data_IF_544063997403
#
_entry.id   IF_544063997403
#
_cell.length_a   1.000
_cell.length_b   1.000
_cell.length_c   1.000
_cell.angle_alpha   90.00
_cell.angle_beta   90.00
_cell.angle_gamma   90.00
#
_symmetry.space_group_name_H-M   'P 1'
#
loop_
_entity.id
_entity.type
_entity.pdbx_description
1 polymer ?
#
# COMPACT_ATOMS: atom_id res chain seq x y z
N UNK A 1 -40.38 2.91 104.04
CA UNK A 1 -40.93 2.38 103.46
C UNK A 1 -40.93 2.08 102.29
N UNK A 2 -40.39 0.94 101.35
CA UNK A 2 -41.29 0.10 100.85
C UNK A 2 -42.44 0.49 99.83
N UNK A 3 -42.08 0.54 98.51
CA UNK A 3 -41.72 -1.17 97.66
C UNK A 3 -41.95 -0.53 96.27
N UNK A 4 -40.78 -1.40 95.40
CA UNK A 4 -40.68 -2.33 94.11
C UNK A 4 -41.28 -1.53 92.67
N UNK A 5 -40.70 -2.24 92.00
CA UNK A 5 -40.12 -3.18 91.13
C UNK A 5 -39.85 -3.51 89.68
N UNK A 6 -39.04 -3.84 88.90
CA UNK A 6 -38.64 -4.29 87.53
C UNK A 6 -38.48 -3.25 86.27
N UNK A 7 -37.10 -2.89 85.96
CA UNK A 7 -36.83 -3.91 84.95
C UNK A 7 -37.14 -3.72 83.37
N UNK A 8 -35.86 -3.52 82.19
CA UNK A 8 -35.17 -4.43 81.65
C UNK A 8 -34.41 -4.15 80.09
N UNK A 9 -33.47 -4.09 80.04
CA UNK A 9 -32.77 -4.14 78.49
C UNK A 9 -33.00 -3.39 77.29
N UNK A 10 -32.28 -3.63 76.60
CA UNK A 10 -30.92 -3.11 75.70
C UNK A 10 -30.60 -2.96 74.39
N UNK A 11 -29.94 -2.02 73.91
CA UNK A 11 -29.21 -2.13 72.32
C UNK A 11 -29.78 -1.99 71.35
N UNK A 12 -29.24 -0.87 70.55
CA UNK A 12 -28.29 -1.53 69.14
C UNK A 12 -27.73 -0.43 68.39
N UNK A 13 -26.58 -0.23 67.98
CA UNK A 13 -26.05 0.27 67.12
C UNK A 13 -26.63 0.02 65.29
N UNK A 14 -26.19 1.53 64.70
CA UNK A 14 -26.52 1.27 63.43
C UNK A 14 -25.20 2.16 62.60
N UNK A 15 -23.53 2.07 62.28
CA UNK A 15 -23.31 2.64 61.30
C UNK A 15 -23.68 2.27 60.22
N UNK A 16 -24.33 3.62 59.59
CA UNK A 16 -24.21 3.50 58.01
C UNK A 16 -22.97 3.90 57.23
N UNK A 17 -22.24 2.51 56.78
CA UNK A 17 -21.49 2.37 55.94
C UNK A 17 -22.16 2.60 54.37
N UNK A 18 -22.68 3.73 54.24
CA UNK A 18 -22.83 3.80 52.46
C UNK A 18 -21.17 3.57 52.03
N UNK A 19 -21.75 2.52 51.72
CA UNK A 19 -20.24 1.70 50.16
C UNK A 19 -20.61 2.81 49.60
N UNK A 20 -19.95 3.00 48.24
CA UNK A 20 -20.38 4.02 46.88
C UNK A 20 -20.07 2.24 46.42
N UNK A 21 -21.22 1.50 45.54
CA UNK A 21 -20.96 0.73 45.31
C UNK A 21 -20.43 1.05 43.61
N UNK A 22 -19.29 1.21 44.13
CA UNK A 22 -18.54 1.71 42.18
C UNK A 22 -18.96 0.02 41.94
N UNK A 23 -19.56 -0.16 41.13
CA UNK A 23 -20.22 -0.94 39.95
C UNK A 23 -19.04 -0.66 38.78
N UNK A 24 -18.06 -1.22 39.02
CA UNK A 24 -17.07 -1.84 37.80
C UNK A 24 -17.09 -2.46 37.68
N UNK A 25 -18.08 -2.72 36.28
CA UNK A 25 -18.57 -3.97 35.11
C UNK A 25 -16.73 -4.87 34.95
N UNK A 26 -17.06 -6.51 35.27
CA UNK A 26 -15.46 -6.87 35.11
C UNK A 26 -14.92 -6.59 33.91
N UNK A 27 -13.62 -6.01 33.67
CA UNK A 27 -12.56 -5.96 32.92
C UNK A 27 -13.01 -6.82 31.55
N UNK A 28 -13.25 -6.48 30.65
CA UNK A 28 -13.21 -7.78 29.32
C UNK A 28 -11.56 -7.73 29.22
N UNK A 29 -11.90 -9.26 29.10
CA UNK A 29 -10.95 -10.48 28.59
C UNK A 29 -10.75 -10.50 27.16
N UNK A 30 -11.94 -10.54 26.64
CA UNK A 30 -11.93 -11.20 24.85
C UNK A 30 -11.38 -10.18 24.15
N UNK A 31 -10.42 -11.21 23.92
CA UNK A 31 -10.03 -10.51 22.66
C UNK A 31 -10.82 -10.11 21.35
N UNK A 32 -10.91 -8.94 20.14
CA UNK A 32 -11.41 -9.18 19.36
C UNK A 32 -11.45 -10.31 18.45
N UNK A 33 -12.17 -10.37 17.00
CA UNK A 33 -11.83 -11.49 16.26
C UNK A 33 -10.60 -10.44 15.57
N UNK A 34 -9.74 -11.41 14.84
CA UNK A 34 -8.65 -10.62 13.89
C UNK A 34 -9.43 -9.50 12.47
N UNK A 35 -8.57 -9.29 12.83
CA UNK A 35 -9.30 -8.09 10.82
C UNK A 35 -8.59 -8.97 9.82
N UNK A 36 -10.09 -8.77 8.99
CA UNK A 36 -9.54 -9.44 7.33
C UNK A 36 -9.29 -8.42 6.26
N UNK A 37 -9.40 -9.26 5.14
CA UNK A 37 -9.07 -8.26 3.66
C UNK A 37 -7.99 -7.58 3.97
N UNK A 38 -7.14 -7.77 4.64
CA UNK A 38 -5.46 -6.75 4.42
C UNK A 38 -5.43 -7.06 3.04
N UNK A 39 -4.80 -6.01 2.47
CA UNK A 39 -3.87 -5.28 0.99
C UNK A 39 -3.00 -4.16 1.00
N UNK A 40 -2.13 -4.78 0.53
CA UNK A 40 -0.53 -3.45 0.13
C UNK A 40 -1.35 -2.70 -1.09
N UNK A 41 -0.87 -1.39 -0.94
CA UNK A 41 -0.08 -0.41 -2.49
C UNK A 41 0.95 0.19 -2.24
N UNK A 42 1.90 -0.67 -3.11
CA UNK A 42 3.10 0.18 -2.93
C UNK A 42 3.23 1.19 -3.48
N UNK A 43 4.45 1.96 -3.11
CA UNK A 43 4.94 3.38 -3.15
C UNK A 43 6.45 3.52 -2.83
N UNK A 44 6.86 4.77 -3.00
CA UNK A 44 8.17 5.36 -3.07
C UNK A 44 8.33 5.40 -1.46
N UNK A 45 9.39 4.27 -0.87
CA UNK A 45 10.02 3.87 0.01
C UNK A 45 8.91 3.94 1.50
N UNK A 46 7.71 3.94 0.68
CA UNK A 46 6.54 3.16 1.83
C UNK A 46 5.13 2.26 1.31
N UNK A 47 4.86 1.52 2.13
CA UNK A 47 3.35 0.97 1.69
C UNK A 47 2.06 1.10 2.09
N UNK A 48 1.33 1.47 1.36
CA UNK A 48 -0.27 1.72 2.33
C UNK A 48 -1.08 0.51 2.44
N UNK A 49 -1.72 0.18 3.82
CA UNK A 49 -2.34 -1.28 3.91
C UNK A 49 -3.66 -0.63 4.26
N UNK A 50 -4.03 -1.84 3.72
CA UNK A 50 -5.80 -1.56 3.85
C UNK A 50 -6.29 -2.82 4.08
N UNK A 51 -7.56 -2.85 5.23
CA UNK A 51 -8.18 -3.59 5.58
C UNK A 51 -9.79 -3.89 5.90
N UNK A 52 -10.40 -4.57 6.19
CA UNK A 52 -11.75 -4.24 6.73
C UNK A 52 -12.31 -4.14 8.09
N UNK A 53 -13.29 -2.99 8.43
CA UNK A 53 -13.41 -2.80 9.32
C UNK A 53 -13.79 -4.08 10.22
N UNK A 54 -13.33 -4.42 11.72
CA UNK A 54 -14.03 -5.43 12.51
C UNK A 54 -15.88 -4.54 12.93
N UNK A 55 -16.23 -5.89 13.66
CA UNK A 55 -17.77 -5.42 13.78
C UNK A 55 -18.45 -5.52 15.13
N UNK A 56 -17.27 -5.52 15.93
CA UNK A 56 -17.30 -5.34 17.40
C UNK A 56 -17.35 -4.06 17.39
N UNK A 57 -18.58 -3.48 18.55
CA UNK A 57 -18.85 -2.18 19.20
C UNK A 57 -18.02 -1.42 19.81
N UNK A 58 -16.96 -2.37 20.56
CA UNK A 58 -15.69 -2.12 21.63
C UNK A 58 -14.24 -1.72 20.53
N UNK A 59 -14.18 -2.24 19.57
CA UNK A 59 -12.82 -2.03 18.69
C UNK A 59 -11.96 -0.63 18.76
N UNK A 60 -11.31 -0.12 19.29
CA UNK A 60 -10.85 1.42 19.37
C UNK A 60 -9.92 1.42 18.38
N UNK A 61 -9.22 0.46 17.84
CA UNK A 61 -8.48 0.96 16.52
C UNK A 61 -7.72 -0.42 16.12
N UNK A 62 -6.50 -0.49 15.79
CA UNK A 62 -5.67 -1.15 15.08
C UNK A 62 -4.29 -1.10 15.45
N UNK A 63 -3.26 -2.23 15.61
CA UNK A 63 -1.94 -2.49 15.88
C UNK A 63 -1.80 -2.66 14.89
N UNK A 64 -0.30 -2.22 13.84
CA UNK A 64 0.10 -2.52 12.55
C UNK A 64 1.88 -3.19 12.23
N UNK A 65 1.72 -4.46 12.14
CA UNK A 65 3.10 -5.04 11.93
C UNK A 65 3.51 -5.42 11.14
N UNK A 66 5.39 -5.37 10.96
CA UNK A 66 5.81 -5.54 10.03
C UNK A 66 6.89 -6.86 10.15
N UNK A 67 7.47 -7.63 9.45
CA UNK A 67 8.29 -8.91 9.42
C UNK A 67 9.25 -8.32 7.74
N UNK A 68 10.67 -9.44 8.54
CA UNK A 68 11.36 -9.30 6.92
C UNK A 68 11.38 -11.07 6.35
N UNK A 69 10.29 -11.99 6.64
CA UNK A 69 10.23 -13.16 6.68
C UNK A 69 8.56 -12.97 6.80
N UNK A 70 8.13 -14.00 5.62
CA UNK A 70 6.69 -14.83 5.42
C UNK A 70 5.94 -15.40 7.16
N UNK A 71 6.27 -16.05 7.95
CA UNK A 71 6.20 -16.64 8.87
C UNK A 71 7.24 -17.94 9.93
N UNK A 72 6.70 -18.36 10.90
CA UNK A 72 7.48 -19.00 11.94
C UNK A 72 8.03 -18.56 12.71
N UNK A 73 8.37 -19.23 14.04
CA UNK A 73 9.32 -18.29 15.25
C UNK A 73 10.64 -17.78 14.79
N UNK A 74 11.33 -17.66 13.97
CA UNK A 74 12.18 -17.32 13.14
C UNK A 74 11.61 -15.72 12.23
N UNK A 75 10.37 -15.88 12.41
CA UNK A 75 9.98 -14.44 11.46
C UNK A 75 9.05 -13.64 12.60
N UNK A 76 9.35 -12.64 13.68
CA UNK A 76 9.11 -11.69 14.62
C UNK A 76 8.16 -10.76 13.66
N UNK A 77 6.97 -11.02 14.24
CA UNK A 77 6.46 -9.44 13.93
C UNK A 77 6.50 -8.08 14.66
N UNK A 78 7.08 -7.50 13.85
CA UNK A 78 7.79 -6.27 14.97
C UNK A 78 6.55 -4.93 14.76
N UNK A 79 5.60 -4.11 15.92
CA UNK A 79 4.66 -3.26 15.55
C UNK A 79 5.53 -1.96 14.83
N UNK A 80 5.10 -1.71 13.72
CA UNK A 80 4.97 -0.57 13.50
C UNK A 80 4.36 0.81 13.15
N UNK A 81 3.51 0.76 14.08
CA UNK A 81 2.58 1.41 14.12
C UNK A 81 1.27 1.11 14.88
N UNK A 82 0.51 2.32 14.72
CA UNK A 82 -1.25 2.35 15.37
C UNK A 82 -2.12 2.88 13.96
N UNK A 83 -3.74 2.07 13.63
CA UNK A 83 -4.65 3.11 13.02
C UNK A 83 -5.57 3.16 14.29
N UNK A 84 -6.49 4.72 13.72
CA UNK A 84 -7.72 4.31 14.61
C UNK A 84 -9.43 3.88 13.22
N UNK A 85 -8.73 4.00 11.72
CA UNK A 85 -9.32 3.81 10.86
C UNK A 85 -8.48 2.50 10.11
N UNK A 86 -9.15 2.21 8.97
CA UNK A 86 -8.97 0.78 8.63
C UNK A 86 -7.88 1.17 7.84
N UNK A 87 -6.92 1.99 7.77
CA UNK A 87 -5.44 2.58 6.62
C UNK A 87 -4.20 2.43 7.28
N UNK A 88 -3.17 2.19 6.76
CA UNK A 88 -2.09 2.42 7.51
C UNK A 88 -1.14 2.86 6.18
N UNK A 89 -0.20 3.80 6.75
CA UNK A 89 0.59 4.27 5.39
C UNK A 89 2.33 3.51 6.22
N UNK A 90 2.67 2.53 5.96
CA UNK A 90 4.22 2.21 6.73
C UNK A 90 4.99 2.94 5.78
N UNK A 91 5.84 4.03 6.18
CA UNK A 91 7.06 4.77 5.54
C UNK A 91 8.62 4.33 6.03
N UNK A 92 9.59 5.05 5.69
CA UNK A 92 11.05 4.82 5.45
C UNK A 92 11.00 3.82 5.11
N UNK A 93 10.51 3.10 4.58
CA UNK A 93 11.21 1.58 4.13
C UNK A 93 12.12 2.03 2.87
N UNK A 94 13.40 0.72 2.91
CA UNK A 94 14.19 0.87 1.65
C UNK A 94 13.98 0.44 0.39
N UNK A 95 13.80 0.99 -0.68
CA UNK A 95 13.08 0.29 -1.97
C UNK A 95 13.84 -0.99 -2.70
N UNK A 96 13.23 -2.20 -3.26
CA UNK A 96 13.52 -3.40 -3.70
C UNK A 96 13.85 -4.09 -2.29
N UNK A 97 13.36 -3.65 -1.16
CA UNK A 97 13.09 -5.13 0.23
C UNK A 97 12.19 -5.37 0.48
N UNK A 98 11.84 -6.64 0.08
CA UNK A 98 10.46 -7.19 0.37
C UNK A 98 9.95 -7.21 2.22
N UNK A 99 8.98 -6.76 2.11
CA UNK A 99 8.72 -6.74 3.56
C UNK A 99 7.10 -7.46 3.74
N UNK A 100 6.81 -8.20 5.07
CA UNK A 100 5.44 -8.89 5.08
C UNK A 100 4.66 -8.22 5.62
N UNK A 101 3.33 -8.22 6.51
CA UNK A 101 2.39 -7.13 6.83
C UNK A 101 1.25 -7.70 7.53
N UNK A 102 0.87 -6.94 8.76
CA UNK A 102 -0.41 -8.35 9.52
C UNK A 102 -0.81 -7.32 10.28
N UNK A 103 -1.99 -7.34 10.41
CA UNK A 103 -2.96 -6.47 11.39
C UNK A 103 -3.49 -6.65 12.94
N UNK A 104 -3.58 -6.39 14.10
CA UNK A 104 -4.57 -6.72 14.71
C UNK A 104 -5.38 -5.43 15.38
N UNK A 105 -6.50 -6.09 15.78
CA UNK A 105 -7.71 -5.44 16.46
C UNK A 105 -7.24 -5.12 18.07
N UNK A 106 -7.88 -3.92 18.29
CA UNK A 106 -7.39 -3.39 19.65
C UNK A 106 -8.90 -2.93 20.20
N UNK A 107 -9.89 -3.74 21.32
CA UNK A 107 -10.75 -2.70 22.24
C UNK A 107 -10.42 -1.74 23.11
N UNK A 108 -11.45 -1.33 23.41
CA UNK A 108 -11.60 -0.84 25.19
C UNK A 108 -10.69 -1.06 25.81
N UNK A 109 -10.70 -2.60 26.30
CA UNK A 109 -10.15 -2.73 27.59
C UNK A 109 -8.51 -3.36 27.30
N UNK A 110 -7.84 -2.93 26.14
CA UNK A 110 -6.57 -2.96 25.59
C UNK A 110 -6.43 -4.58 25.19
N UNK A 111 -7.47 -5.27 25.01
CA UNK A 111 -6.98 -6.74 24.41
C UNK A 111 -6.98 -6.54 22.91
N UNK A 112 -5.89 -7.28 22.40
CA UNK A 112 -5.62 -7.13 20.98
C UNK A 112 -5.62 -8.12 20.69
N UNK A 113 -6.33 -8.74 19.38
CA UNK A 113 -6.75 -9.89 18.89
C UNK A 113 -5.47 -10.64 18.41
N UNK A 114 -5.57 -12.02 17.47
CA UNK A 114 -4.79 -12.47 16.71
C UNK A 114 -4.37 -11.51 15.25
N UNK A 115 -3.18 -11.73 15.10
CA UNK A 115 -2.98 -11.37 13.53
C UNK A 115 -3.96 -11.50 12.64
N UNK A 116 -4.10 -10.60 11.21
CA UNK A 116 -4.66 -11.05 9.87
C UNK A 116 -4.08 -12.36 9.38
N UNK A 117 -4.97 -13.34 9.33
CA UNK A 117 -4.33 -14.76 8.76
C UNK A 117 -3.98 -14.12 6.87
N UNK A 118 -3.95 -13.66 6.29
CA UNK A 118 -3.63 -12.99 5.14
C UNK A 118 -2.28 -12.86 4.86
N UNK A 119 -1.38 -13.38 4.20
CA UNK A 119 0.19 -13.19 4.02
C UNK A 119 0.21 -12.13 3.08
N UNK A 120 0.07 -10.82 3.36
CA UNK A 120 0.19 -9.36 2.79
C UNK A 120 1.97 -8.88 2.81
N UNK A 121 2.28 -9.37 1.42
CA UNK A 121 3.82 -8.51 1.05
C UNK A 121 3.48 -7.71 0.51
N UNK A 122 4.98 -6.85 0.27
CA UNK A 122 5.28 -5.79 -0.75
C UNK A 122 6.51 -5.57 -0.75
N UNK A 123 7.24 -5.09 -1.72
CA UNK A 123 8.29 -4.14 -1.89
C UNK A 123 8.37 -3.06 -2.86
N UNK A 124 8.33 -2.01 -1.76
CA UNK A 124 8.55 -0.64 -1.88
C UNK A 124 9.50 -0.52 -3.47
N UNK A 125 9.18 0.75 -3.94
CA UNK A 125 9.89 0.53 -5.05
C UNK A 125 9.89 2.33 -5.34
N UNK A 126 10.62 2.97 -6.31
CA UNK A 126 10.89 4.45 -6.67
C UNK A 126 9.41 4.23 -7.47
N UNK A 127 8.71 5.47 -7.03
CA UNK A 127 7.58 5.88 -7.87
C UNK A 127 7.43 7.69 -7.58
N UNK A 128 7.14 8.37 -8.84
CA UNK A 128 7.05 9.91 -8.52
C UNK A 128 5.09 10.23 -9.47
N UNK A 129 5.10 11.49 -9.10
CA UNK A 129 3.58 11.66 -9.67
C UNK A 129 3.81 13.13 -10.48
N UNK A 130 3.83 13.88 -11.85
CA UNK A 130 3.51 14.67 -12.06
C UNK A 130 5.14 15.10 -12.64
N UNK A 131 5.96 14.09 -13.44
CA UNK A 131 6.94 14.49 -14.11
C UNK A 131 6.45 14.44 -15.40
N UNK A 132 7.02 15.62 -15.81
CA UNK A 132 7.32 16.42 -17.21
C UNK A 132 8.32 16.09 -18.57
N UNK A 133 7.56 15.71 -19.55
CA UNK A 133 9.09 16.12 -20.71
C UNK A 133 8.90 16.68 -21.84
N UNK A 134 9.49 17.84 -22.28
CA UNK A 134 9.58 18.49 -23.18
C UNK A 134 9.26 18.10 -24.52
N UNK A 135 8.94 18.54 -25.48
CA UNK A 135 8.79 17.84 -27.19
C UNK A 135 10.15 18.04 -27.56
N UNK A 136 10.61 16.67 -28.31
CA UNK A 136 11.83 16.88 -28.02
C UNK A 136 12.05 17.33 -29.81
N UNK A 137 11.07 17.91 -30.54
CA UNK A 137 11.21 18.34 -31.97
C UNK A 137 11.67 19.80 -31.47
N UNK A 138 11.09 20.79 -30.10
CA UNK A 138 11.54 21.93 -30.33
C UNK A 138 12.87 21.60 -29.43
N UNK A 139 13.73 20.48 -28.31
CA UNK A 139 14.60 20.48 -27.58
C UNK A 139 15.08 19.38 -27.40
N UNK A 140 16.26 18.41 -27.20
CA UNK A 140 16.58 17.30 -26.72
C UNK A 140 16.52 17.11 -24.97
N UNK A 141 17.00 18.56 -24.71
CA UNK A 141 17.05 18.57 -23.30
C UNK A 141 15.80 18.65 -22.87
N UNK A 142 15.85 18.22 -21.45
CA UNK A 142 14.07 17.66 -20.72
C UNK A 142 13.35 16.89 -21.46
N UNK A 143 13.54 16.44 -22.53
CA UNK A 143 12.33 15.62 -23.72
C UNK A 143 12.72 13.96 -22.96
N UNK A 144 13.74 14.03 -22.20
CA UNK A 144 14.30 12.37 -22.33
C UNK A 144 13.76 11.80 -20.56
N UNK A 145 13.41 10.38 -19.86
CA UNK A 145 13.68 10.22 -19.07
C UNK A 145 14.22 8.78 -18.73
N UNK A 146 14.52 8.98 -17.65
CA UNK A 146 15.53 7.53 -17.52
C UNK A 146 15.10 7.26 -15.51
N UNK A 147 14.39 6.10 -15.75
CA UNK A 147 13.11 5.60 -14.92
C UNK A 147 14.55 5.13 -13.18
N UNK A 148 15.38 4.69 -13.80
CA UNK A 148 16.35 4.02 -12.92
C UNK A 148 16.87 5.46 -12.12
N UNK A 149 17.13 6.25 -12.53
CA UNK A 149 17.78 7.50 -11.81
C UNK A 149 16.72 8.54 -11.23
N UNK A 150 15.78 8.00 -11.93
CA UNK A 150 14.04 9.09 -11.46
C UNK A 150 14.35 10.38 -11.94
N UNK A 151 14.93 10.78 -13.45
CA UNK A 151 15.48 12.21 -13.92
C UNK A 151 15.38 12.67 -15.17
N UNK A 152 15.00 13.69 -15.26
CA UNK A 152 14.72 13.80 -16.64
C UNK A 152 16.26 14.09 -17.72
N UNK A 153 16.17 14.32 -18.38
CA UNK A 153 17.50 14.19 -19.30
C UNK A 153 17.19 14.11 -20.94
N UNK A 154 18.59 14.35 -21.66
CA UNK A 154 18.26 14.77 -23.19
C UNK A 154 17.25 13.87 -23.75
N UNK A 155 16.74 13.63 -24.46
CA UNK A 155 16.33 12.70 -25.66
C UNK A 155 17.32 11.91 -26.18
N UNK A 156 18.77 12.36 -26.80
CA UNK A 156 19.44 11.40 -27.00
C UNK A 156 20.67 10.75 -25.81
N UNK A 157 20.05 11.17 -24.90
CA UNK A 157 21.45 10.72 -24.23
C UNK A 157 20.62 9.29 -23.77
N UNK A 158 22.54 9.00 -23.85
CA UNK A 158 22.05 7.03 -23.56
C UNK A 158 22.18 6.41 -22.18
N UNK A 159 21.47 6.91 -21.62
CA UNK A 159 20.98 6.84 -19.90
C UNK A 159 19.49 7.05 -20.04
N UNK A 160 19.20 7.69 -20.99
CA UNK A 160 17.26 7.83 -21.57
C UNK A 160 16.71 6.53 -21.56
N UNK A 161 15.76 6.26 -21.29
CA UNK A 161 14.75 4.90 -21.54
C UNK A 161 14.01 5.46 -22.66
N UNK A 162 13.16 6.15 -22.32
CA UNK A 162 11.93 6.87 -23.28
C UNK A 162 12.17 8.17 -23.52
N UNK A 163 11.38 8.90 -24.29
CA UNK A 163 11.40 10.54 -24.55
C UNK A 163 10.00 11.07 -25.63
N UNK A 164 9.85 12.04 -25.38
CA UNK A 164 8.51 12.52 -25.54
C UNK A 164 8.47 13.31 -26.89
N UNK A 165 7.68 13.06 -28.27
CA UNK A 165 7.36 14.01 -28.90
C UNK A 165 6.35 14.29 -29.34
N UNK A 166 5.97 15.21 -29.50
CA UNK A 166 4.31 15.65 -31.05
C UNK A 166 5.07 16.51 -32.22
N UNK A 167 4.25 15.90 -33.20
CA UNK A 167 4.64 16.55 -34.77
C UNK A 167 4.16 17.42 -35.37
N UNK A 168 2.54 17.93 -34.40
CA UNK A 168 1.75 18.89 -34.85
C UNK A 168 0.19 17.88 -34.97
N UNK A 169 0.84 16.95 -34.85
CA UNK A 169 -0.54 16.25 -35.03
C UNK A 169 -1.05 14.92 -34.03
N UNK A 170 0.00 14.50 -33.34
CA UNK A 170 0.15 12.90 -32.97
C UNK A 170 0.62 12.94 -31.38
N UNK A 171 0.89 13.26 -30.44
CA UNK A 171 1.29 12.81 -29.46
C UNK A 171 2.19 10.84 -29.10
N UNK A 172 3.60 11.57 -29.16
CA UNK A 172 4.07 9.87 -28.86
C UNK A 172 5.10 10.02 -27.88
N UNK A 173 5.93 8.39 -27.43
CA UNK A 173 6.37 7.90 -26.28
C UNK A 173 7.40 7.24 -27.04
N UNK A 174 8.62 7.46 -27.48
CA UNK A 174 9.81 6.99 -28.49
C UNK A 174 10.75 5.86 -27.63
N UNK A 175 10.74 4.89 -27.19
CA UNK A 175 12.06 4.09 -26.33
C UNK A 175 13.44 4.50 -27.47
N UNK A 176 14.79 5.06 -26.48
CA UNK A 176 15.75 5.20 -26.74
C UNK A 176 16.29 4.98 -27.59
N UNK A 177 16.19 3.25 -27.82
CA UNK A 177 16.79 2.68 -28.60
C UNK A 177 15.63 0.72 -28.89
N UNK A 178 16.75 -0.25 -29.33
CA UNK A 178 16.21 -1.37 -29.73
C UNK A 178 16.41 -2.47 -28.84
N UNK A 179 16.71 -1.89 -27.46
CA UNK A 179 17.04 -3.20 -26.15
C UNK A 179 15.57 -2.79 -25.17
N UNK A 180 15.02 -1.91 -25.39
CA UNK A 180 14.43 -1.06 -24.34
C UNK A 180 12.87 -1.29 -25.24
N UNK A 181 12.05 -1.76 -24.52
CA UNK A 181 10.48 -1.81 -25.32
C UNK A 181 9.42 -1.36 -24.50
N UNK A 182 8.56 -0.92 -25.11
CA UNK A 182 7.27 0.06 -24.68
C UNK A 182 5.88 -0.52 -24.82
N UNK A 183 4.82 -0.58 -23.91
CA UNK A 183 3.52 -1.03 -24.34
C UNK A 183 2.33 -0.10 -23.99
N UNK A 184 1.29 0.34 -24.40
CA UNK A 184 0.14 1.10 -24.07
C UNK A 184 -0.57 -0.63 -23.57
N UNK A 185 -0.53 0.14 -22.27
CA UNK A 185 -2.18 -1.04 -21.27
C UNK A 185 -3.05 -0.24 -21.63
N UNK A 186 -3.06 0.97 -22.12
CA UNK A 186 -4.92 1.13 -21.95
C UNK A 186 -5.25 1.74 -20.92
N UNK A 187 -6.42 2.75 -20.89
CA UNK A 187 -7.27 3.23 -19.70
C UNK A 187 -6.91 2.87 -18.46
N UNK A 188 -6.28 3.09 -17.45
CA UNK A 188 -6.09 3.46 -16.22
C UNK A 188 -6.50 4.38 -15.31
N UNK A 189 -7.15 4.18 -14.02
CA UNK A 189 -7.42 5.17 -12.74
C UNK A 189 -6.30 5.25 -11.97
N UNK A 190 -5.05 4.62 -12.03
CA UNK A 190 -4.03 4.81 -11.11
C UNK A 190 -2.66 3.60 -12.16
N UNK A 191 -1.61 4.15 -11.65
CA UNK A 191 -0.23 2.91 -11.82
C UNK A 191 -0.79 1.61 -11.75
N UNK A 192 -1.41 1.49 -10.56
CA UNK A 192 -1.76 0.13 -9.70
C UNK A 192 -3.03 -0.96 -10.14
N UNK A 193 -3.76 -0.09 -11.41
CA UNK A 193 -4.31 -0.84 -12.33
C UNK A 193 -3.41 -2.13 -12.96
N UNK A 194 -2.09 -1.72 -13.34
CA UNK A 194 -1.37 -2.58 -14.02
C UNK A 194 -0.27 -3.59 -13.06
N UNK A 195 -1.20 -4.93 -13.24
CA UNK A 195 -0.54 -5.98 -12.06
C UNK A 195 0.72 -6.58 -12.42
N UNK A 196 0.94 -6.50 -13.87
CA UNK A 196 2.15 -7.06 -14.79
C UNK A 196 2.28 -6.60 -15.92
N UNK A 197 4.08 -7.05 -16.05
CA UNK A 197 4.14 -6.64 -17.68
C UNK A 197 3.85 -7.60 -18.21
N UNK A 198 3.89 -7.23 -19.93
CA UNK A 198 2.99 -8.09 -21.27
C UNK A 198 3.91 -9.11 -21.14
N UNK A 199 3.45 -10.32 -21.17
CA UNK A 199 4.54 -11.16 -22.12
C UNK A 199 4.76 -11.10 -23.56
N UNK A 200 4.32 -10.68 -24.11
CA UNK A 200 4.03 -10.37 -25.57
C UNK A 200 3.10 -9.25 -26.32
N UNK A 201 3.22 -8.75 -27.10
CA UNK A 201 2.21 -7.18 -27.38
C UNK A 201 3.09 -6.08 -27.77
N UNK A 202 4.44 -6.42 -27.28
CA UNK A 202 5.52 -4.94 -27.13
C UNK A 202 5.33 -4.08 -28.98
N UNK A 203 5.21 -2.65 -28.58
CA UNK A 203 5.11 -2.03 -29.85
C UNK A 203 6.44 -2.74 -30.83
N UNK A 204 6.43 -2.98 -31.69
CA UNK A 204 7.64 -3.12 -32.84
C UNK A 204 8.58 -2.22 -33.00
N UNK A 205 8.03 -0.99 -33.24
CA UNK A 205 8.76 0.23 -33.61
C UNK A 205 9.25 0.92 -32.51
N UNK A 206 9.21 0.86 -31.09
CA UNK A 206 9.63 1.05 -30.16
C UNK A 206 8.45 2.75 -29.53
N UNK A 207 7.08 2.90 -30.01
CA UNK A 207 7.04 3.68 -29.98
C UNK A 207 5.88 3.56 -29.91
N UNK A 208 4.86 4.52 -29.35
CA UNK A 208 3.46 4.38 -28.77
C UNK A 208 2.81 5.63 -28.76
N UNK A 209 1.52 5.74 -29.18
CA UNK A 209 0.81 6.81 -28.84
C UNK A 209 0.11 7.43 -27.34
N UNK A 210 0.73 8.75 -27.27
CA UNK A 210 0.78 9.07 -25.94
C UNK A 210 -0.81 9.71 -25.35
N UNK A 211 -1.86 8.97 -24.45
CA UNK A 211 -2.92 9.34 -24.44
C UNK A 211 -3.12 9.40 -22.71
N UNK A 212 -3.88 10.83 -22.20
CA UNK A 212 -4.48 11.15 -21.14
C UNK A 212 -5.09 9.87 -20.14
N UNK A 213 -4.85 9.42 -19.15
CA UNK A 213 -5.63 8.18 -18.00
C UNK A 213 -4.97 6.94 -19.33
N UNK A 214 -3.99 6.76 -20.25
CA UNK A 214 -3.21 5.46 -19.96
C UNK A 214 -2.26 4.94 -19.50
N UNK A 215 -2.02 4.12 -19.34
CA UNK A 215 -0.83 3.50 -18.52
C UNK A 215 0.10 2.96 -19.56
N UNK A 216 1.41 3.12 -19.38
CA UNK A 216 2.41 2.17 -20.18
C UNK A 216 3.07 1.41 -19.53
N UNK A 217 3.67 0.61 -20.43
CA UNK A 217 4.70 -0.47 -19.57
C UNK A 217 6.22 -0.32 -20.58
N UNK A 218 6.94 0.05 -19.66
CA UNK A 218 8.72 -0.04 -20.22
C UNK A 218 9.01 -0.95 -20.04
N UNK A 219 9.71 -2.03 -20.77
CA UNK A 219 11.33 -2.64 -20.56
C UNK A 219 12.04 -2.32 -20.73
N UNK A 220 13.11 -1.83 -19.71
CA UNK A 220 14.40 -1.38 -19.68
C UNK A 220 15.55 -1.98 -19.90
N UNK A 221 16.64 -1.37 -20.63
CA UNK A 221 17.91 -1.73 -21.42
C UNK A 221 18.58 -2.98 -20.16
N UNK A 222 18.41 -2.33 -18.66
CA UNK A 222 19.23 -3.34 -17.80
C UNK A 222 18.35 -4.04 -17.05
N UNK A 223 17.28 -4.98 -18.20
CA UNK A 223 16.22 -5.81 -17.58
C UNK A 223 15.32 -5.92 -16.13
N UNK A 224 14.95 -4.28 -16.45
CA UNK A 224 13.51 -3.65 -15.85
C UNK A 224 12.51 -3.41 -15.89
N UNK A 225 11.28 -3.17 -15.37
CA UNK A 225 10.11 -2.74 -15.67
C UNK A 225 9.67 -1.48 -15.08
N UNK A 226 9.33 -0.73 -15.97
CA UNK A 226 8.77 0.21 -15.60
C UNK A 226 7.54 0.79 -15.96
N UNK A 227 6.81 1.15 -15.30
CA UNK A 227 5.27 2.24 -15.66
C UNK A 227 4.99 3.53 -15.62
N UNK A 228 4.62 3.80 -16.76
CA UNK A 228 3.66 5.27 -16.28
C UNK A 228 2.37 5.67 -16.93
N UNK A 229 1.81 6.78 -16.21
CA UNK A 229 0.69 7.12 -16.11
C UNK A 229 0.39 8.47 -16.76
N UNK A 230 0.17 8.84 -18.06
CA UNK A 230 -0.12 9.84 -18.69
C UNK A 230 -1.05 10.63 -17.91
N UNK A 231 -0.78 11.64 -17.23
CA UNK A 231 -1.85 12.93 -16.37
C UNK A 231 -2.34 13.93 -17.16
N UNK A 232 -1.88 14.87 -18.09
CA UNK A 232 -2.05 15.80 -18.99
C UNK A 232 -0.91 15.97 -20.11
N UNK A 233 -1.71 16.29 -21.01
CA UNK A 233 -0.46 16.81 -22.48
C UNK A 233 -0.40 17.66 -22.96
N UNK A 234 0.40 18.71 -23.46
CA UNK A 234 0.24 20.05 -24.20
C UNK A 234 0.85 19.75 -25.71
N UNK A 235 0.40 20.91 -26.31
CA UNK A 235 1.56 20.85 -27.90
C UNK A 235 3.11 20.91 -27.30
N UNK A 236 3.38 21.08 -26.38
CA UNK A 236 5.29 21.00 -25.84
C UNK A 236 5.41 20.44 -25.03
N UNK A 237 4.17 20.24 -24.32
CA UNK A 237 4.41 19.00 -22.72
C UNK A 237 3.72 17.62 -22.89
N UNK A 238 4.25 16.54 -22.07
CA UNK A 238 3.55 15.92 -21.51
C UNK A 238 3.82 15.84 -20.09
N UNK A 239 2.92 15.20 -19.14
CA UNK A 239 3.15 15.39 -17.65
C UNK A 239 2.37 14.26 -17.46
N UNK A 240 2.92 13.25 -16.58
CA UNK A 240 2.98 11.34 -16.30
C UNK A 240 3.27 11.52 -14.83
N UNK A 241 2.69 10.29 -14.29
CA UNK A 241 3.16 9.50 -12.79
C UNK A 241 3.71 8.33 -12.98
N UNK A 242 4.89 7.71 -12.31
CA UNK A 242 5.88 7.06 -12.73
C UNK A 242 5.88 6.10 -11.95
N UNK A 243 6.44 4.44 -12.09
CA UNK A 243 7.17 3.70 -11.19
C UNK A 243 8.28 2.77 -11.73
N UNK A 244 9.14 2.41 -10.69
CA UNK A 244 10.27 1.37 -11.17
C UNK A 244 10.18 0.27 -10.34
N UNK A 245 10.39 -0.49 -11.30
CA UNK A 245 10.85 -1.86 -10.53
C UNK A 245 11.97 -2.22 -9.96
N UNK A 246 13.12 -2.05 -8.99
CA UNK A 246 13.98 -2.62 -8.57
C UNK A 246 14.86 -4.04 -8.33
N UNK A 247 13.80 -5.15 -9.07
CA UNK A 247 14.27 -6.30 -9.39
C UNK A 247 14.63 -6.73 -10.76
N UNK A 248 15.41 -6.96 -11.54
CA UNK A 248 15.79 -7.19 -12.07
C UNK A 248 15.07 -8.39 -12.61
N UNK A 249 14.26 -8.65 -14.33
CA UNK A 249 13.09 -9.13 -14.68
C UNK A 249 11.99 -9.86 -13.79
N UNK A 250 11.38 -9.34 -12.86
CA UNK A 250 10.45 -9.26 -12.39
C UNK A 250 9.58 -8.36 -12.98
N UNK A 251 8.42 -9.09 -13.92
CA UNK A 251 7.02 -8.39 -14.40
C UNK A 251 6.12 -8.20 -13.31
N UNK A 252 6.52 -7.91 -12.11
CA UNK A 252 5.53 -7.93 -11.14
C UNK A 252 5.46 -6.00 -10.96
N UNK A 253 4.27 -6.24 -11.04
CA UNK A 253 4.12 -4.46 -11.41
C UNK A 253 3.26 -4.24 -10.46
N UNK A 254 2.91 -4.60 -9.32
CA UNK A 254 2.22 -4.37 -8.40
C UNK A 254 2.19 -5.61 -7.36
N UNK A 255 1.94 -5.29 -5.73
CA UNK A 255 2.34 -6.38 -4.69
C UNK A 255 0.83 -7.09 -4.97
N UNK A 256 1.22 -8.40 -4.84
CA UNK A 256 -0.05 -9.29 -4.98
C UNK A 256 -0.85 -9.57 -3.59
N UNK A 257 -2.13 -9.98 -3.44
CA UNK A 257 -2.56 -10.99 -2.49
C UNK A 257 -1.98 -12.37 -2.41
N UNK A 258 -1.37 -12.95 -1.16
CA UNK A 258 -0.76 -14.16 -1.11
C UNK A 258 -1.37 -15.16 -1.81
N UNK A 259 -0.57 -16.38 -2.17
CA UNK A 259 -0.68 -17.25 -2.70
C UNK A 259 -1.72 -18.20 -1.65
N UNK A 260 -2.87 -19.06 -1.97
CA UNK A 260 -3.41 -19.50 -1.14
C UNK A 260 -3.13 -20.58 -1.07
N UNK A 261 -3.43 -21.41 0.00
CA UNK A 261 -2.43 -22.92 0.51
C UNK A 261 -1.47 -24.12 -0.19
N UNK A 262 -3.05 -23.77 -1.53
CA UNK A 262 -2.67 -24.69 -2.83
C UNK A 262 -1.80 -24.06 -3.96
N UNK A 263 -1.14 -22.47 -3.35
CA UNK A 263 0.18 -22.08 -4.54
C UNK A 263 -0.32 -21.11 -5.65
N UNK A 264 -1.82 -21.77 -5.57
CA UNK A 264 -3.01 -20.29 -6.59
C UNK A 264 -2.98 -19.09 -6.20
N UNK A 265 -2.63 -18.40 -7.29
CA UNK A 265 -3.11 -16.90 -7.62
C UNK A 265 -4.39 -16.67 -7.63
N UNK A 266 -5.07 -16.45 -6.70
CA UNK A 266 -6.49 -16.68 -7.01
C UNK A 266 -7.61 -14.59 -7.42
N UNK A 267 -7.66 -14.45 -8.27
CA UNK A 267 -8.87 -13.53 -8.12
C UNK A 267 -9.29 -12.46 -7.11
N UNK A 268 -9.01 -11.13 -7.09
CA UNK A 268 -9.85 -10.45 -6.20
C UNK A 268 -11.09 -10.56 -7.11
N UNK A 269 -12.28 -10.60 -5.63
CA UNK A 269 -13.42 -11.32 -6.51
C UNK A 269 -14.71 -10.22 -6.42
N UNK A 270 -14.01 -8.93 -7.33
CA UNK A 270 -14.54 -7.97 -8.00
C UNK A 270 -14.57 -7.67 -9.07
N UNK A 271 -14.83 -8.63 -10.04
CA UNK A 271 -15.40 -8.09 -11.41
C UNK A 271 -16.66 -9.04 -11.19
N UNK A 272 -17.81 -8.56 -11.15
CA UNK A 272 -18.79 -8.67 -12.21
C UNK A 272 -18.79 -7.62 -13.17
#
# INVERSE_FOLDING_TARGET
>A
MRRKLFALVLALFAFALAGCDETTAPRDTTPPAAPRGLYSTTGDAQVTLRWLANTESDVIGYRVYSSSCASGSSCPYDRVGTATGTSFVVTGLSNGVTRFYAVAAVDRDGNESELTVEDVYDTSRPAGSGATLGNFVNSASGAGWDFSAAISRSSDDAQTDVFYGYNGSVHQMFTRDNVTDIQDMGYASSLDAIDYAPANGWSPTGTVEVIPGHCYVVWTRDNHYAKFRVTSLTNSLVVFDWAYQTAAGNGELRARRAPGEDGTLRPIAWLR
#
